data_IF_593626825298
#
_entry.id   IF_593626825298
#
_cell.length_a   1.000
_cell.length_b   1.000
_cell.length_c   1.000
_cell.angle_alpha   90.00
_cell.angle_beta   90.00
_cell.angle_gamma   90.00
#
_symmetry.space_group_name_H-M   'P 1'
#
loop_
_entity.id
_entity.type
_entity.pdbx_description
1 polymer ?
#
# COMPACT_ATOMS: atom_id res chain seq x y z
N UNK A 1 7.27 -50.24 -2.83
CA UNK A 1 8.15 -49.40 -3.07
C UNK A 1 7.97 -48.75 -4.27
N UNK A 2 7.40 -47.67 -4.88
CA UNK A 2 7.43 -47.11 -6.03
C UNK A 2 7.60 -45.62 -5.78
N UNK A 3 8.38 -45.03 -6.78
CA UNK A 3 9.25 -43.89 -6.75
C UNK A 3 8.71 -42.61 -7.06
N UNK A 4 8.40 -41.59 -6.61
CA UNK A 4 7.89 -40.19 -7.11
C UNK A 4 8.65 -39.51 -7.55
N UNK A 5 8.02 -38.77 -8.89
CA UNK A 5 7.90 -37.71 -9.56
C UNK A 5 9.48 -37.28 -10.23
N UNK A 6 9.45 -36.47 -11.02
CA UNK A 6 10.46 -35.19 -11.88
C UNK A 6 9.46 -34.60 -12.48
N UNK A 7 8.80 -33.95 -12.74
CA UNK A 7 8.15 -32.43 -13.92
C UNK A 7 7.62 -31.10 -12.63
N UNK A 8 8.46 -30.74 -12.73
CA UNK A 8 8.67 -28.97 -11.78
C UNK A 8 9.17 -28.17 -12.35
N UNK A 9 9.97 -27.96 -13.69
CA UNK A 9 10.81 -26.82 -14.52
C UNK A 9 10.32 -26.01 -15.31
N UNK A 10 8.89 -26.59 -15.89
CA UNK A 10 8.36 -25.80 -16.80
C UNK A 10 7.94 -24.36 -16.69
N UNK A 11 7.23 -24.06 -15.39
CA UNK A 11 6.26 -23.52 -14.58
C UNK A 11 6.44 -22.30 -14.06
N UNK A 12 8.20 -22.01 -14.08
CA UNK A 12 8.91 -20.74 -13.46
C UNK A 12 9.23 -19.92 -15.20
N UNK A 13 9.44 -20.44 -16.20
CA UNK A 13 10.22 -19.85 -17.35
C UNK A 13 8.59 -18.91 -18.19
N UNK A 14 7.70 -19.76 -17.71
CA UNK A 14 6.47 -19.00 -18.65
C UNK A 14 5.78 -17.36 -17.42
N UNK A 15 6.13 -17.93 -16.23
CA UNK A 15 5.64 -16.15 -15.40
C UNK A 15 6.73 -15.11 -15.88
N UNK A 16 7.90 -15.72 -16.48
CA UNK A 16 8.88 -14.66 -16.67
C UNK A 16 8.75 -13.38 -18.03
N UNK A 17 7.59 -14.23 -18.59
CA UNK A 17 7.91 -13.63 -19.94
C UNK A 17 6.31 -12.58 -20.44
N UNK A 18 5.91 -13.40 -19.04
CA UNK A 18 4.23 -12.21 -19.31
C UNK A 18 4.30 -11.37 -19.07
N UNK A 19 5.17 -10.49 -18.12
CA UNK A 19 4.90 -9.35 -17.26
C UNK A 19 6.14 -8.04 -17.79
N UNK A 20 6.36 -8.44 -19.36
CA UNK A 20 7.26 -7.24 -19.93
C UNK A 20 6.35 -6.24 -20.70
N UNK A 21 5.59 -5.67 -20.39
CA UNK A 21 5.24 -4.55 -20.63
C UNK A 21 5.37 -2.92 -19.92
N UNK A 22 6.49 -2.05 -20.54
CA UNK A 22 6.41 -0.83 -20.71
C UNK A 22 7.35 -0.62 -19.17
N UNK A 23 8.26 -1.08 -18.68
CA UNK A 23 9.42 -0.74 -18.39
C UNK A 23 10.51 0.17 -19.22
N UNK A 24 11.04 1.22 -18.96
CA UNK A 24 12.38 1.49 -19.94
C UNK A 24 13.23 0.43 -19.60
N UNK A 25 13.56 -0.45 -21.14
CA UNK A 25 14.66 -1.01 -20.90
C UNK A 25 16.08 -0.86 -20.11
N UNK A 26 16.20 0.21 -19.93
CA UNK A 26 17.37 0.89 -19.39
C UNK A 26 17.44 1.00 -17.70
N UNK A 27 15.87 1.23 -16.65
CA UNK A 27 15.90 0.93 -15.67
C UNK A 27 16.03 -0.63 -15.31
N UNK A 28 15.61 -1.57 -16.87
CA UNK A 28 16.13 -2.83 -15.98
C UNK A 28 17.45 -3.37 -16.52
N UNK A 29 17.66 -2.69 -17.14
CA UNK A 29 19.56 -3.07 -17.29
C UNK A 29 20.53 -2.18 -16.11
N UNK A 30 19.84 -0.80 -15.73
CA UNK A 30 20.67 -0.03 -14.86
C UNK A 30 20.28 -1.13 -13.23
N UNK A 31 19.60 -2.04 -13.15
CA UNK A 31 18.64 -2.59 -11.81
C UNK A 31 19.60 -3.96 -11.68
N UNK A 32 19.63 -4.90 -13.03
CA UNK A 32 20.46 -5.71 -13.56
C UNK A 32 22.19 -5.39 -12.88
N UNK A 33 22.43 -4.47 -13.60
CA UNK A 33 24.04 -3.52 -13.60
C UNK A 33 24.26 -3.86 -11.96
N UNK A 34 23.71 -3.32 -11.25
CA UNK A 34 23.73 -2.88 -10.00
C UNK A 34 23.67 -3.93 -9.26
N UNK A 35 23.02 -4.98 -10.03
CA UNK A 35 23.17 -6.51 -8.89
C UNK A 35 24.29 -7.55 -9.75
N UNK A 36 25.14 -7.31 -10.78
CA UNK A 36 26.07 -8.02 -10.80
C UNK A 36 27.19 -7.28 -10.50
N UNK A 37 27.24 -6.05 -10.42
CA UNK A 37 28.20 -5.11 -9.80
C UNK A 37 28.25 -5.21 -8.31
N UNK A 38 27.76 -6.01 -7.73
CA UNK A 38 27.49 -6.32 -6.11
C UNK A 38 27.72 -7.59 -6.33
N UNK A 39 27.73 -8.39 -7.22
CA UNK A 39 28.03 -9.92 -7.17
C UNK A 39 29.53 -10.02 -7.35
N UNK A 40 29.74 -8.98 -8.16
CA UNK A 40 31.73 -9.25 -8.71
C UNK A 40 32.15 -8.70 -7.66
N UNK A 41 32.07 -7.58 -6.74
CA UNK A 41 32.30 -7.16 -5.87
C UNK A 41 32.92 -7.95 -4.54
N UNK A 42 32.07 -8.96 -4.72
CA UNK A 42 31.91 -10.72 -3.72
C UNK A 42 33.29 -11.54 -4.18
N UNK A 43 33.44 -11.40 -4.62
CA UNK A 43 34.39 -12.89 -5.77
C UNK A 43 36.08 -12.38 -5.52
N UNK A 44 36.04 -11.56 -4.65
CA UNK A 44 37.67 -10.52 -4.59
C UNK A 44 38.22 -10.90 -3.16
N UNK A 45 37.31 -11.45 -2.18
CA UNK A 45 38.14 -11.53 -0.58
C UNK A 45 38.31 -13.16 -0.52
N UNK A 46 39.50 -13.33 -0.52
CA UNK A 46 40.31 -14.45 0.16
C UNK A 46 40.07 -15.15 1.55
N UNK A 47 39.39 -16.37 1.89
CA UNK A 47 39.60 -16.98 3.02
C UNK A 47 39.52 -16.31 4.14
N UNK A 48 37.99 -16.53 4.56
CA UNK A 48 37.70 -17.17 6.25
C UNK A 48 35.91 -17.03 6.20
N UNK A 49 35.40 -18.00 7.25
CA UNK A 49 33.99 -18.13 7.07
C UNK A 49 32.96 -18.61 6.38
N UNK A 50 33.41 -20.14 5.70
CA UNK A 50 32.33 -20.67 5.79
C UNK A 50 31.63 -21.24 6.84
N UNK A 51 30.56 -20.45 6.70
CA UNK A 51 29.07 -20.65 7.70
C UNK A 51 28.46 -19.39 7.83
N UNK A 52 27.94 -18.70 6.68
CA UNK A 52 27.34 -17.76 6.66
C UNK A 52 26.06 -17.98 6.10
N UNK A 53 24.82 -18.49 6.30
CA UNK A 53 23.62 -18.77 5.25
C UNK A 53 23.54 -17.55 4.23
N UNK A 54 22.98 -18.44 3.23
CA UNK A 54 23.07 -17.22 1.58
C UNK A 54 22.92 -16.40 1.60
N UNK A 55 23.60 -15.17 2.34
CA UNK A 55 22.60 -13.70 2.05
C UNK A 55 21.77 -13.61 0.78
N UNK A 56 20.44 -13.75 0.90
CA UNK A 56 19.69 -13.30 -0.04
C UNK A 56 20.27 -12.09 -1.08
N UNK A 57 19.43 -11.62 -2.02
CA UNK A 57 20.26 -10.43 -2.74
C UNK A 57 19.14 -9.17 -2.11
N UNK A 58 19.88 -8.06 -2.33
CA UNK A 58 18.81 -7.19 -1.72
C UNK A 58 17.34 -7.40 -2.75
N UNK A 59 16.24 -7.29 -2.06
CA UNK A 59 14.74 -7.46 -2.43
C UNK A 59 14.81 -6.19 -3.42
N UNK A 60 15.14 -5.83 -4.45
CA UNK A 60 14.83 -4.82 -5.33
C UNK A 60 13.31 -3.83 -4.85
N UNK A 61 13.33 -3.25 -4.14
CA UNK A 61 12.03 -2.43 -3.43
C UNK A 61 10.91 -2.30 -4.92
N UNK A 62 10.07 -3.42 -5.13
CA UNK A 62 8.94 -3.36 -6.08
C UNK A 62 7.97 -2.27 -5.86
N UNK A 63 8.21 -1.26 -6.11
CA UNK A 63 7.47 -0.21 -6.15
C UNK A 63 5.50 -0.78 -6.43
N UNK A 64 5.04 -1.16 -5.47
CA UNK A 64 3.68 -1.58 -5.87
C UNK A 64 2.74 -0.39 -6.47
N UNK A 65 2.09 -0.91 -7.65
CA UNK A 65 1.15 -0.21 -8.49
C UNK A 65 -0.07 -0.23 -7.57
N UNK A 66 -0.72 1.03 -7.59
CA UNK A 66 -1.74 1.62 -6.84
C UNK A 66 -3.18 1.79 -7.68
N UNK A 67 -4.14 1.37 -7.50
CA UNK A 67 -5.17 1.56 -8.83
C UNK A 67 -5.62 3.16 -8.29
N UNK A 68 -4.57 3.90 -8.13
CA UNK A 68 -5.01 5.50 -8.60
C UNK A 68 -3.64 6.03 -9.09
N UNK A 69 -4.13 6.37 -10.54
CA UNK A 69 -2.76 6.61 -10.70
C UNK A 69 -2.11 7.81 -10.18
N UNK A 70 -2.75 9.24 -10.31
CA UNK A 70 -1.80 10.26 -9.13
C UNK A 70 -1.02 9.66 -8.16
N UNK A 71 -1.66 8.80 -7.25
CA UNK A 71 -0.77 8.22 -6.54
C UNK A 71 0.42 7.47 -6.67
N UNK A 72 0.33 6.78 -8.03
CA UNK A 72 1.64 6.28 -8.78
C UNK A 72 2.53 7.18 -8.95
N UNK A 73 1.89 8.59 -9.64
CA UNK A 73 2.83 9.61 -10.14
C UNK A 73 3.52 10.20 -8.99
N UNK A 74 3.07 10.60 -7.56
CA UNK A 74 3.71 11.10 -6.80
C UNK A 74 4.75 10.33 -5.96
N UNK A 75 4.47 8.78 -6.11
CA UNK A 75 5.20 7.75 -5.20
C UNK A 75 6.42 7.70 -5.74
N UNK A 76 5.99 7.71 -7.20
CA UNK A 76 7.54 7.67 -8.47
C UNK A 76 8.32 8.55 -8.81
N UNK A 77 7.50 10.11 -8.17
CA UNK A 77 8.50 11.18 -7.87
C UNK A 77 9.36 11.40 -6.51
N UNK A 78 8.66 10.72 -5.83
CA UNK A 78 8.70 10.66 -4.37
C UNK A 78 10.44 9.26 -4.47
N UNK A 79 10.13 8.54 -4.77
CA UNK A 79 11.41 7.54 -5.14
C UNK A 79 12.43 8.15 -5.89
N UNK A 80 12.34 8.75 -7.02
CA UNK A 80 12.89 9.15 -7.98
C UNK A 80 14.16 10.29 -7.21
N UNK A 81 13.59 11.13 -6.32
CA UNK A 81 14.50 12.49 -4.96
C UNK A 81 14.72 11.73 -3.85
N UNK A 82 14.28 10.26 -3.55
CA UNK A 82 15.02 9.71 -1.92
C UNK A 82 15.38 8.34 -1.87
N UNK A 83 15.24 7.68 -3.17
CA UNK A 83 15.50 6.56 -3.57
C UNK A 83 14.93 5.89 -2.20
N UNK A 84 13.98 6.39 -1.32
CA UNK A 84 13.24 5.81 -0.61
C UNK A 84 11.71 5.06 -0.99
N UNK A 85 11.67 3.72 -0.87
CA UNK A 85 10.30 3.10 -0.59
C UNK A 85 9.77 2.70 0.61
N UNK A 86 8.76 3.12 1.52
CA UNK A 86 7.53 3.05 1.12
C UNK A 86 6.59 4.30 0.91
N UNK A 87 5.04 3.69 0.82
CA UNK A 87 4.45 5.56 0.71
C UNK A 87 4.19 4.96 1.89
N UNK A 88 4.34 6.24 2.48
CA UNK A 88 4.24 6.94 3.86
C UNK A 88 3.03 7.74 4.10
N UNK A 89 2.05 7.65 4.77
CA UNK A 89 0.65 8.52 4.81
C UNK A 89 0.58 9.27 6.32
N UNK A 90 0.74 10.09 6.23
CA UNK A 90 0.19 10.66 7.58
C UNK A 90 -1.11 11.78 7.60
N UNK A 91 -1.35 12.37 9.10
CA UNK A 91 -2.67 13.08 8.74
C UNK A 91 -3.32 12.60 9.62
N UNK A 92 -4.84 12.64 8.38
CA UNK A 92 -6.00 11.43 8.49
C UNK A 92 -6.07 10.71 7.58
N UNK A 93 -4.78 9.91 7.82
CA UNK A 93 -4.71 8.88 6.99
C UNK A 93 -5.38 7.87 6.66
N UNK A 94 -6.52 7.59 7.43
CA UNK A 94 -7.36 6.33 7.68
C UNK A 94 -8.42 6.88 6.59
N UNK A 95 -8.42 7.97 5.97
CA UNK A 95 -9.67 8.38 5.23
C UNK A 95 -9.33 7.87 3.91
N UNK A 96 -7.93 7.94 3.58
CA UNK A 96 -7.47 7.86 2.28
C UNK A 96 -6.79 6.13 2.14
N UNK A 97 -6.69 5.23 3.61
CA UNK A 97 -6.12 3.85 3.42
C UNK A 97 -7.62 3.16 3.57
N UNK A 98 -8.83 3.54 4.15
CA UNK A 98 -10.18 3.26 3.66
C UNK A 98 -10.48 3.23 2.05
N UNK A 99 -10.07 4.14 1.44
CA UNK A 99 -10.63 4.52 -0.18
C UNK A 99 -9.29 3.29 -0.98
N UNK A 100 -8.01 3.33 -0.40
CA UNK A 100 -7.27 2.59 -1.25
C UNK A 100 -7.79 1.46 -1.07
N UNK A 101 -8.03 0.52 0.19
CA UNK A 101 -8.08 -0.58 0.40
C UNK A 101 -9.10 -1.19 -0.48
N UNK A 102 -10.32 -0.18 0.35
CA UNK A 102 -11.71 -0.60 -0.97
C UNK A 102 -11.44 -1.18 -2.63
N UNK A 103 -10.75 0.17 -3.05
CA UNK A 103 -10.41 0.04 -4.39
C UNK A 103 -9.68 -1.15 -4.95
N UNK A 104 -8.79 -1.70 -3.98
CA UNK A 104 -7.81 -2.78 -4.37
C UNK A 104 -8.64 -3.85 -4.51
N UNK A 105 -9.25 -4.44 -3.22
CA UNK A 105 -10.09 -5.32 -3.16
C UNK A 105 -11.44 -5.17 -3.76
N UNK A 106 -11.91 -4.31 -4.48
CA UNK A 106 -13.51 -4.78 -5.44
C UNK A 106 -13.03 -4.74 -6.48
N UNK A 107 -13.59 -5.26 -6.90
CA UNK A 107 -13.64 -5.56 -9.11
C UNK A 107 -13.16 -4.02 -9.40
N UNK A 108 -12.63 -3.74 -10.52
CA UNK A 108 -11.66 -4.74 -11.07
C UNK A 108 -10.45 -5.48 -11.11
N UNK A 109 -9.86 -5.01 -9.51
CA UNK A 109 -8.69 -4.73 -9.14
C UNK A 109 -8.57 -6.38 -8.12
N UNK A 110 -9.53 -6.74 -7.99
CA UNK A 110 -9.91 -8.46 -6.84
C UNK A 110 -8.73 -8.64 -6.34
N UNK A 111 -7.88 -7.77 -5.69
CA UNK A 111 -6.41 -8.08 -5.21
C UNK A 111 -7.06 -8.83 -3.33
N UNK A 112 -5.73 -9.23 -2.70
CA UNK A 112 -5.73 -9.85 -1.29
C UNK A 112 -4.72 -8.89 -0.40
N UNK A 113 -5.10 -8.07 0.97
CA UNK A 113 -4.03 -7.07 1.22
C UNK A 113 -4.18 -7.64 2.57
N UNK A 114 -3.14 -7.40 3.60
CA UNK A 114 -2.98 -7.44 4.64
C UNK A 114 -2.58 -6.18 5.62
N UNK A 115 -3.13 -5.85 6.76
CA UNK A 115 -3.10 -5.17 7.64
C UNK A 115 -2.55 -5.28 8.95
N UNK A 116 -1.06 -4.42 9.27
CA UNK A 116 -0.84 -4.53 10.74
C UNK A 116 -1.39 -3.45 11.49
N UNK A 117 -2.25 -3.56 12.52
CA UNK A 117 -2.93 -2.40 12.76
C UNK A 117 -2.32 -2.48 14.42
N UNK A 118 -1.78 -1.68 14.83
CA UNK A 118 -0.97 -1.14 15.75
C UNK A 118 -1.81 -0.16 16.97
N UNK A 119 -2.58 0.59 16.11
CA UNK A 119 -3.20 1.29 16.51
C UNK A 119 -4.80 0.25 17.52
N UNK A 120 -4.94 -0.58 16.73
CA UNK A 120 -6.74 -1.26 16.82
C UNK A 120 -7.84 -0.71 16.34
N UNK A 121 -7.62 0.31 14.93
CA UNK A 121 -8.61 1.34 14.64
C UNK A 121 -9.29 1.53 13.47
N UNK A 122 -8.46 0.18 12.73
CA UNK A 122 -8.91 0.26 11.16
C UNK A 122 -10.35 -1.18 11.68
N UNK A 123 -11.12 -0.41 11.11
CA UNK A 123 -12.59 -1.40 11.15
C UNK A 123 -12.62 -1.37 9.63
N UNK A 124 -13.35 -3.22 9.31
CA UNK A 124 -12.84 -3.78 7.87
C UNK A 124 -14.34 -3.66 7.55
N UNK A 125 -15.58 -3.41 8.44
CA UNK A 125 -16.50 -3.19 8.12
C UNK A 125 -16.60 -1.59 7.32
N UNK A 126 -16.00 -0.64 7.88
CA UNK A 126 -15.66 0.41 6.95
C UNK A 126 -15.70 0.65 5.62
N UNK A 127 -15.19 -0.93 4.94
CA UNK A 127 -14.82 -1.00 3.97
C UNK A 127 -15.94 -0.55 2.82
N UNK A 128 -17.20 -0.88 3.87
CA UNK A 128 -18.95 -1.50 2.79
C UNK A 128 -19.46 -0.65 2.56
N UNK A 129 -19.16 0.66 3.42
CA UNK A 129 -19.60 2.31 3.43
C UNK A 129 -18.71 2.95 2.59
N UNK A 130 -17.34 2.31 2.25
CA UNK A 130 -16.11 3.27 1.69
C UNK A 130 -16.44 2.88 -0.14
N UNK A 131 -16.95 3.99 -0.86
CA UNK A 131 -17.10 3.84 -2.05
C UNK A 131 -15.48 4.00 -2.68
N UNK A 132 -14.61 2.77 -3.33
CA UNK A 132 -13.71 2.97 -4.36
C UNK A 132 -13.44 3.87 -4.95
N UNK A 133 -12.40 4.27 -5.37
CA UNK A 133 -11.78 5.27 -6.19
C UNK A 133 -12.16 5.08 -7.28
N UNK A 134 -12.68 6.25 -7.80
CA UNK A 134 -13.30 5.86 -9.87
C UNK A 134 -12.35 7.32 -10.26
N UNK A 135 -11.34 6.88 -10.98
CA UNK A 135 -10.82 7.47 -11.52
C UNK A 135 -11.76 8.12 -12.53
N UNK A 136 -11.43 9.58 -13.35
CA UNK A 136 -12.23 10.14 -13.61
C UNK A 136 -12.38 9.55 -15.80
N UNK A 137 -12.91 8.52 -15.75
CA UNK A 137 -12.93 7.93 -16.83
C UNK A 137 -12.74 9.25 -18.01
N UNK A 138 -11.99 8.67 -18.79
CA UNK A 138 -11.40 9.61 -20.59
C UNK A 138 -12.52 9.01 -20.91
N UNK A 139 -13.77 9.59 -21.28
CA UNK A 139 -14.72 9.40 -22.51
C UNK A 139 -14.51 8.54 -23.56
N UNK A 140 -14.78 7.41 -23.07
CA UNK A 140 -14.99 6.09 -24.08
C UNK A 140 -15.83 4.25 -23.95
N UNK A 141 -15.57 4.53 -23.01
CA UNK A 141 -16.47 3.19 -22.32
C UNK A 141 -17.16 2.93 -21.14
N UNK A 142 -18.49 2.39 -21.04
CA UNK A 142 -18.96 2.25 -19.48
C UNK A 142 -18.24 1.27 -18.72
N UNK A 143 -17.18 1.59 -18.21
CA UNK A 143 -16.45 0.48 -17.24
C UNK A 143 -17.66 0.50 -16.27
N UNK A 144 -17.97 -1.05 -15.88
CA UNK A 144 -18.46 -1.17 -14.27
C UNK A 144 -17.94 -0.69 -13.41
N UNK A 145 -19.19 0.18 -12.46
CA UNK A 145 -18.59 1.19 -11.32
C UNK A 145 -18.00 -0.09 -10.62
N UNK A 146 -16.75 0.07 -9.79
CA UNK A 146 -16.20 -0.62 -9.13
C UNK A 146 -17.52 -1.42 -7.82
N UNK A 147 -18.17 -1.86 -7.57
CA UNK A 147 -18.52 -1.95 -6.18
C UNK A 147 -17.61 -3.24 -4.86
N UNK A 148 -17.87 -2.77 -4.07
CA UNK A 148 -17.41 -4.04 -2.95
C UNK A 148 -18.62 -4.43 -2.41
N UNK A 149 -18.13 -5.65 -2.25
CA UNK A 149 -19.31 -6.99 -1.61
C UNK A 149 -18.92 -7.08 -0.61
N UNK A 150 -19.72 -8.05 0.48
CA UNK A 150 -19.08 -8.53 1.42
C UNK A 150 -18.19 -9.24 1.65
N UNK A 151 -18.26 -10.63 0.41
CA UNK A 151 -17.67 -11.57 0.48
C UNK A 151 -15.90 -10.96 0.09
N UNK A 152 -15.66 -9.51 -0.58
CA UNK A 152 -14.29 -9.12 -0.48
C UNK A 152 -13.42 -8.77 0.58
N UNK A 153 -14.26 -8.33 1.75
CA UNK A 153 -14.02 -8.48 3.12
C UNK A 153 -13.05 -9.63 3.21
N UNK A 154 -13.55 -11.00 2.79
CA UNK A 154 -12.71 -12.30 3.33
C UNK A 154 -10.92 -12.26 2.87
N UNK A 155 -10.79 -11.08 1.84
CA UNK A 155 -9.65 -11.07 1.30
C UNK A 155 -8.75 -9.79 2.22
N UNK A 156 -8.92 -9.14 3.36
CA UNK A 156 -8.53 -8.43 3.96
C UNK A 156 -7.92 -9.08 5.62
N UNK A 157 -6.68 -8.68 5.57
CA UNK A 157 -5.86 -10.11 6.49
C UNK A 157 -5.85 -8.87 7.59
N UNK A 158 -6.19 -8.80 8.65
CA UNK A 158 -5.72 -7.79 9.47
C UNK A 158 -5.46 -8.77 11.55
N UNK A 159 -3.86 -8.05 10.86
CA UNK A 159 -3.07 -8.39 12.34
C UNK A 159 -3.71 -6.76 13.36
N UNK A 160 -3.76 -7.49 14.34
CA UNK A 160 -3.95 -6.32 15.82
C UNK A 160 -2.76 -6.80 16.73
N UNK A 161 -1.59 -6.45 16.62
CA UNK A 161 -0.41 -6.52 17.83
C UNK A 161 -0.74 -5.28 18.60
N UNK A 162 -0.51 -6.02 19.75
CA UNK A 162 0.14 -4.85 20.53
C UNK A 162 1.17 -3.73 20.29
N UNK A 163 1.54 -2.65 20.92
CA UNK A 163 2.67 -1.91 20.42
C UNK A 163 3.64 -2.59 20.98
N UNK A 164 5.04 -2.49 20.08
CA UNK A 164 5.85 -2.89 20.51
C UNK A 164 7.29 -2.37 19.73
N UNK A 165 8.45 -3.09 20.23
CA UNK A 165 9.61 -2.75 19.47
C UNK A 165 9.89 -2.82 17.68
N UNK A 166 10.71 -2.26 17.26
CA UNK A 166 10.92 -2.83 15.87
C UNK A 166 11.24 -3.81 15.70
N UNK A 167 11.95 -4.82 16.54
CA UNK A 167 11.95 -5.67 16.05
C UNK A 167 10.67 -6.81 16.33
N UNK A 168 9.61 -6.09 17.19
CA UNK A 168 8.17 -6.62 17.11
C UNK A 168 7.77 -6.47 15.80
N UNK A 169 7.38 -4.92 15.02
CA UNK A 169 7.33 -5.00 13.85
C UNK A 169 7.79 -5.84 12.75
N UNK A 170 8.80 -5.95 12.88
CA UNK A 170 9.58 -7.00 11.58
C UNK A 170 9.17 -8.24 11.66
N UNK A 171 9.03 -8.99 13.06
CA UNK A 171 8.22 -10.03 13.52
C UNK A 171 7.05 -10.19 12.90
N UNK A 172 6.23 -9.06 13.38
CA UNK A 172 4.79 -8.90 12.35
C UNK A 172 4.82 -9.06 11.15
N UNK A 173 5.30 -8.41 10.61
CA UNK A 173 5.50 -8.13 8.82
C UNK A 173 5.85 -9.97 7.82
N UNK A 174 7.19 -10.05 8.87
CA UNK A 174 7.37 -11.55 8.49
C UNK A 174 6.35 -12.49 8.51
N UNK A 175 5.80 -12.26 9.74
CA UNK A 175 4.43 -13.65 10.29
C UNK A 175 3.40 -13.47 9.16
N UNK A 176 2.67 -11.86 8.63
CA UNK A 176 1.59 -11.57 8.25
C UNK A 176 2.52 -12.57 6.46
N UNK A 177 3.63 -12.05 6.07
CA UNK A 177 4.06 -12.58 4.79
C UNK A 177 4.07 -14.43 5.09
N UNK A 178 4.61 -14.89 5.83
CA UNK A 178 4.40 -16.42 5.70
C UNK A 178 2.70 -17.01 5.92
N UNK A 179 1.59 -16.26 6.20
CA UNK A 179 0.87 -16.62 6.54
C UNK A 179 0.16 -16.59 4.94
N UNK A 180 0.54 -15.23 4.46
CA UNK A 180 -0.02 -14.97 3.05
C UNK A 180 0.27 -16.26 1.99
N UNK A 181 2.04 -16.41 2.05
CA UNK A 181 2.33 -17.10 1.28
C UNK A 181 1.88 -18.59 1.21
N UNK A 182 2.13 -18.96 2.47
CA UNK A 182 2.05 -20.29 2.84
C UNK A 182 0.55 -21.44 3.70
N UNK A 183 0.00 -20.05 4.44
CA UNK A 183 -1.17 -20.47 4.94
C UNK A 183 -2.13 -20.74 4.47
N UNK A 184 -3.61 -21.35 5.30
CA UNK A 184 -4.48 -21.28 4.70
C UNK A 184 -5.67 -20.12 4.66
N UNK A 185 -5.82 -20.10 3.70
CA UNK A 185 -6.84 -18.37 3.90
C UNK A 185 -7.46 -18.15 2.49
N UNK A 186 -8.56 -17.57 2.45
CA UNK A 186 -9.66 -17.55 1.54
C UNK A 186 -9.13 -17.12 0.15
N UNK A 187 -8.11 -16.22 0.67
CA UNK A 187 -7.25 -15.62 -0.91
C UNK A 187 -6.61 -16.31 -1.68
N UNK A 188 -6.75 -17.53 -1.65
CA UNK A 188 -5.34 -18.03 -2.51
C UNK A 188 -5.74 -18.05 -4.60
N UNK A 189 -7.37 -17.47 -4.62
CA UNK A 189 -7.61 -17.01 -5.89
C UNK A 189 -6.95 -15.65 -6.49
N UNK A 190 -6.30 -14.75 -5.12
CA UNK A 190 -6.28 -13.34 -5.89
C UNK A 190 -4.77 -13.27 -5.28
N UNK A 191 -3.95 -12.53 -6.81
CA UNK A 191 -3.06 -11.58 -6.27
C UNK A 191 -2.90 -10.80 -4.49
N UNK A 192 -1.87 -11.34 -3.87
CA UNK A 192 -1.56 -10.57 -2.79
C UNK A 192 -0.80 -9.46 -3.34
N UNK A 193 -1.54 -7.73 -2.99
CA UNK A 193 -0.81 -7.00 -3.39
C UNK A 193 0.29 -6.37 -2.34
N UNK A 194 0.14 -6.35 -0.56
CA UNK A 194 1.16 -6.07 -0.21
C UNK A 194 0.65 -5.73 1.57
N UNK A 195 1.50 -5.52 2.17
CA UNK A 195 1.55 -5.13 3.49
C UNK A 195 0.97 -3.39 3.90
N UNK A 196 -0.39 -3.19 4.66
CA UNK A 196 -0.09 -1.89 4.95
C UNK A 196 0.51 -2.10 6.27
N UNK A 197 0.89 -1.23 6.77
CA UNK A 197 1.16 -1.13 8.61
C UNK A 197 0.53 0.63 9.08
N UNK A 198 -0.62 0.10 10.08
CA UNK A 198 -0.75 1.34 10.54
C UNK A 198 0.17 1.41 11.99
N UNK A 199 0.17 2.64 11.91
CA UNK A 199 1.08 2.99 13.34
C UNK A 199 2.18 2.57 13.88
N UNK A 200 2.87 2.20 14.87
CA UNK A 200 4.13 0.99 15.08
C UNK A 200 5.57 2.14 15.16
N UNK A 201 5.10 3.38 14.88
CA UNK A 201 6.12 4.08 14.55
C UNK A 201 7.19 3.93 13.54
N UNK A 202 7.01 3.19 12.90
CA UNK A 202 7.65 3.09 11.47
C UNK A 202 7.67 4.45 10.80
N UNK A 203 8.98 5.03 11.21
CA UNK A 203 9.06 6.24 9.77
C UNK A 203 10.50 5.02 9.01
N UNK A 204 10.43 5.55 7.91
CA UNK A 204 10.68 5.50 6.59
C UNK A 204 12.49 5.85 6.29
N UNK A 205 12.70 6.73 7.75
CA UNK A 205 14.05 7.08 7.98
C UNK A 205 14.50 6.64 8.71
N UNK A 206 14.68 5.27 9.59
CA UNK A 206 15.52 4.12 9.83
C UNK A 206 15.21 3.67 11.22
N UNK A 207 13.92 3.38 11.60
CA UNK A 207 13.82 2.62 13.18
C UNK A 207 13.43 1.14 12.75
N UNK A 208 13.44 0.62 11.37
CA UNK A 208 13.78 -0.86 10.82
C UNK A 208 14.39 -1.22 10.03
N UNK A 209 15.04 -2.39 9.71
CA UNK A 209 15.90 -2.45 8.97
C UNK A 209 15.34 -2.33 7.09
N UNK A 210 16.26 -1.77 6.03
CA UNK A 210 15.87 -1.84 5.08
C UNK A 210 15.17 -2.79 4.25
N UNK A 211 15.07 -4.26 4.87
CA UNK A 211 14.54 -5.72 4.18
C UNK A 211 13.35 -5.46 4.83
N UNK A 212 12.87 -4.72 6.17
CA UNK A 212 11.02 -5.19 6.84
C UNK A 212 10.56 -3.82 5.62
N UNK A 213 11.03 -2.73 5.69
CA UNK A 213 10.68 -1.70 4.86
C UNK A 213 10.21 -1.82 3.64
N UNK A 214 11.30 -2.89 2.87
CA UNK A 214 10.53 -3.16 1.38
C UNK A 214 9.89 -4.12 1.42
N UNK A 215 9.53 -4.69 2.31
CA UNK A 215 8.19 -5.97 2.32
C UNK A 215 6.56 -5.03 2.74
N UNK A 216 7.17 -4.11 3.00
CA UNK A 216 5.96 -3.02 3.28
C UNK A 216 5.40 -2.05 2.29
N UNK A 217 4.43 -2.24 1.81
CA UNK A 217 3.68 -1.26 0.83
C UNK A 217 3.11 -0.32 1.48
N UNK A 218 2.39 0.27 2.24
CA UNK A 218 1.65 1.59 2.52
C UNK A 218 2.14 1.50 4.25
N UNK A 219 2.93 2.56 4.88
CA UNK A 219 2.87 3.15 6.51
C UNK A 219 2.05 4.12 6.91
N UNK A 220 1.17 3.91 7.54
CA UNK A 220 0.36 5.04 7.93
C UNK A 220 0.48 5.68 9.33
N UNK A 221 0.92 6.75 9.77
CA UNK A 221 1.66 7.11 11.02
C UNK A 221 1.62 8.43 11.13
N UNK A 222 1.79 8.73 12.57
CA UNK A 222 1.85 10.26 12.38
C UNK A 222 2.90 10.94 11.56
N UNK A 223 4.04 10.13 11.22
CA UNK A 223 5.37 10.66 10.17
C UNK A 223 4.79 10.20 9.00
N UNK A 224 4.95 10.64 7.52
CA UNK A 224 4.76 10.14 6.27
C UNK A 224 5.22 11.62 5.25
N UNK A 225 5.44 11.22 4.29
CA UNK A 225 5.90 12.20 3.23
C UNK A 225 4.17 12.60 2.49
N UNK A 226 3.20 11.89 2.71
CA UNK A 226 2.19 11.60 2.21
C UNK A 226 1.27 12.51 2.71
N UNK A 227 0.89 13.35 3.30
CA UNK A 227 -0.14 14.19 4.27
C UNK A 227 -2.00 14.11 3.57
N UNK A 228 -2.65 13.63 4.82
CA UNK A 228 -3.52 14.17 4.31
C UNK A 228 -4.36 14.63 5.44
N UNK A 229 -5.53 15.50 4.56
CA UNK A 229 -5.94 17.11 5.26
C UNK A 229 -7.66 16.70 4.30
N UNK A 230 -8.79 17.65 4.94
CA UNK A 230 -9.74 17.85 4.64
C UNK A 230 -9.90 18.83 3.48
N UNK A 231 -9.94 18.81 2.77
CA UNK A 231 -9.75 20.63 1.79
C UNK A 231 -10.38 21.46 2.63
N UNK A 232 -9.74 22.49 2.46
CA UNK A 232 -9.77 23.94 2.89
C UNK A 232 -11.19 24.09 2.38
N UNK A 233 -12.39 24.36 3.74
CA UNK A 233 -13.59 25.25 3.40
C UNK A 233 -13.48 26.83 3.43
N UNK A 234 -14.18 27.24 2.29
CA UNK A 234 -13.54 28.89 2.64
C UNK A 234 -14.63 29.09 3.71
N UNK A 235 -13.29 29.86 4.48
CA UNK A 235 -14.79 30.20 5.91
C UNK A 235 -15.47 31.31 5.75
N UNK A 236 -16.43 29.97 6.84
CA UNK A 236 -18.00 31.25 6.44
C UNK A 236 -17.85 32.68 6.84
N UNK A 237 -18.06 33.32 6.66
CA UNK A 237 -17.89 35.01 7.28
C UNK A 237 -18.98 35.58 8.02
N UNK A 238 -17.98 35.87 9.42
CA UNK A 238 -18.86 36.89 10.13
C UNK A 238 -20.05 36.28 10.62
N UNK A 239 -20.62 35.08 10.83
CA UNK A 239 -22.05 34.77 11.45
C UNK A 239 -22.26 34.81 12.74
N UNK A 240 -23.18 35.67 13.57
CA UNK A 240 -23.47 35.48 14.96
C UNK A 240 -23.88 34.25 15.33
N UNK A 241 -23.71 34.10 17.01
CA UNK A 241 -23.80 33.22 17.72
C UNK A 241 -25.41 32.08 17.16
N UNK A 242 -25.77 32.91 17.26
CA UNK A 242 -27.27 32.11 17.04
C UNK A 242 -27.64 31.49 15.98
N UNK A 243 -27.12 31.94 14.30
CA UNK A 243 -27.21 31.68 13.01
C UNK A 243 -25.80 30.66 13.17
N UNK A 244 -24.74 30.61 14.07
CA UNK A 244 -24.17 29.36 13.70
C UNK A 244 -24.81 28.37 14.34
N UNK A 245 -25.98 27.87 15.01
CA UNK A 245 -26.75 26.98 15.74
C UNK A 245 -27.88 26.32 14.97
N UNK A 246 -27.95 27.52 14.08
CA UNK A 246 -29.27 27.42 13.39
C UNK A 246 -28.40 26.61 12.16
N UNK A 247 -27.34 27.14 11.82
CA UNK A 247 -26.50 26.32 10.35
C UNK A 247 -25.89 25.35 10.93
N UNK A 248 -25.89 24.84 12.08
CA UNK A 248 -24.58 23.93 12.44
C UNK A 248 -25.27 22.30 12.05
N UNK A 249 -26.41 22.14 11.49
CA UNK A 249 -26.62 20.78 10.23
C UNK A 249 -25.99 20.96 9.12
N UNK A 250 -26.58 21.97 8.60
CA UNK A 250 -26.00 22.84 7.30
C UNK A 250 -24.62 22.99 6.83
N UNK A 251 -23.80 23.53 7.66
CA UNK A 251 -22.47 23.43 7.91
C UNK A 251 -21.62 21.95 8.50
N UNK A 252 -22.15 21.39 9.24
CA UNK A 252 -22.17 20.12 9.31
C UNK A 252 -22.14 18.96 7.80
N UNK A 253 -23.33 19.46 7.26
CA UNK A 253 -23.23 18.41 5.96
C UNK A 253 -22.50 19.26 4.90
N UNK A 254 -22.29 20.57 4.52
CA UNK A 254 -20.83 21.29 3.69
C UNK A 254 -19.45 20.29 4.39
N UNK A 255 -19.41 20.90 5.19
CA UNK A 255 -18.05 20.06 5.67
C UNK A 255 -17.85 18.27 5.72
N UNK A 256 -18.91 17.58 6.02
CA UNK A 256 -19.08 16.33 5.27
C UNK A 256 -19.08 15.99 3.45
N UNK A 257 -19.65 16.94 2.74
CA UNK A 257 -19.65 17.11 1.39
C UNK A 257 -17.99 17.17 0.84
N UNK A 258 -17.30 17.52 1.71
CA UNK A 258 -15.86 18.25 1.30
C UNK A 258 -15.10 17.20 1.41
N UNK A 259 -14.29 16.81 -0.17
CA UNK A 259 -12.95 16.22 -0.34
C UNK A 259 -11.88 16.88 0.56
N UNK A 260 -11.28 14.95 0.26
CA UNK A 260 -10.14 15.08 1.06
C UNK A 260 -8.98 15.55 0.05
N UNK A 261 -7.82 15.42 0.60
CA UNK A 261 -6.75 15.89 -0.20
C UNK A 261 -5.84 15.46 0.66
N UNK A 262 -4.77 14.56 -0.63
CA UNK A 262 -3.38 14.00 -0.26
C UNK A 262 -2.37 14.88 -0.95
N UNK A 263 -1.64 15.20 0.25
CA UNK A 263 -0.72 16.16 -0.42
C UNK A 263 0.97 16.12 -0.07
N UNK A 264 1.63 16.20 -0.77
CA UNK A 264 3.35 16.04 -0.99
C UNK A 264 4.57 17.35 -1.36
N UNK A 265 5.79 17.59 -0.89
CA UNK A 265 6.47 18.11 -1.74
C UNK A 265 6.37 18.23 -3.05
N UNK A 266 5.77 16.88 -3.93
CA UNK A 266 5.60 16.43 -5.48
C UNK A 266 4.79 16.83 -6.15
N UNK A 267 3.49 17.10 -5.28
CA UNK A 267 2.05 17.68 -5.81
C UNK A 267 0.91 16.81 -4.27
N UNK A 268 -0.55 16.99 -5.00
CA UNK A 268 -1.47 16.73 -4.52
C UNK A 268 -2.31 16.58 -5.24
N UNK A 269 -3.34 15.51 -4.77
CA UNK A 269 -4.45 14.88 -5.36
C UNK A 269 -5.87 15.32 -4.69
N UNK A 270 -7.27 15.57 -4.50
CA UNK A 270 -8.52 15.65 -3.82
C UNK A 270 -8.74 13.96 -4.64
N UNK A 271 -9.58 13.67 -3.67
CA UNK A 271 -9.93 12.24 -3.64
C UNK A 271 -11.48 12.45 -2.38
N UNK A 272 -12.58 11.72 -2.87
CA UNK A 272 -13.75 11.83 -2.13
C UNK A 272 -13.97 10.48 -1.66
N UNK A 273 -14.81 10.58 -0.39
CA UNK A 273 -15.09 9.57 0.09
C UNK A 273 -16.86 9.67 0.35
N UNK A 274 -17.48 8.91 -0.56
CA UNK A 274 -18.32 8.84 -0.87
C UNK A 274 -19.00 7.88 0.34
N UNK A 275 -20.20 8.10 1.34
CA UNK A 275 -20.92 7.72 2.07
C UNK A 275 -21.94 7.43 1.26
N UNK A 276 -22.58 5.94 1.12
CA UNK A 276 -23.73 5.70 0.71
C UNK A 276 -24.71 6.77 0.32
N UNK A 277 -25.62 7.07 -0.54
CA UNK A 277 -27.10 7.60 -0.58
C UNK A 277 -27.99 7.05 0.71
N UNK A 278 -28.69 7.50 2.06
CA UNK A 278 -28.94 7.09 2.72
C UNK A 278 -30.72 6.50 1.91
#
# INVERSE_FOLDING_TARGET
>A
MPRAAVASDSSIGARVLSEIDEGSLDEILTALRTIFAAASNNANTNSEYRNAPFALPPIATRLNYFPIARLNELVTRHFRSTQSAPLAISGRYYELLYVLVATLIASPHSKAISIIDFEGRFDPLRLLTTSPFEEVATANRPQPKPFLRRADLDHVHILRPVRGSAAHIASCVASVEQYMLYGTHPSRGREWWGTVVIGGGLNPAGSVSAATSAQVAVTADWKGWLRVERAEIRPFGGVGVEQALADRDRRQAAVDNVSWVASSPWGSFPFRRQAPLR
#
